data_IF_984957611905
#
_entry.id   IF_984957611905
#
_cell.length_a   1.000
_cell.length_b   1.000
_cell.length_c   1.000
_cell.angle_alpha   90.00
_cell.angle_beta   90.00
_cell.angle_gamma   90.00
#
_symmetry.space_group_name_H-M   'P 1'
#
loop_
_entity.id
_entity.type
_entity.pdbx_description
1 polymer ?
#
# COMPACT_ATOMS: atom_id res chain seq x y z
N UNK A 1 -20.16 -4.36 16.37
CA UNK A 1 -20.15 -3.72 14.87
C UNK A 1 -21.48 -2.98 14.89
N UNK A 2 -21.11 -1.56 14.65
CA UNK A 2 -22.39 -0.45 14.17
C UNK A 2 -21.96 0.66 14.82
N UNK A 3 -20.86 1.38 15.40
CA UNK A 3 -20.32 2.38 15.78
C UNK A 3 -19.37 2.61 15.57
N UNK A 4 -18.27 3.69 15.13
CA UNK A 4 -16.84 3.89 14.64
C UNK A 4 -16.59 2.39 13.85
N UNK A 5 -16.55 1.27 13.48
CA UNK A 5 -15.86 -0.06 13.19
C UNK A 5 -16.38 -0.35 11.97
N UNK A 6 -15.47 -0.41 11.15
CA UNK A 6 -15.83 -1.54 10.15
C UNK A 6 -16.97 -1.34 9.16
N UNK A 7 -16.92 0.22 8.15
CA UNK A 7 -17.76 0.52 6.77
C UNK A 7 -17.13 0.12 5.46
N UNK A 8 -15.62 0.52 5.46
CA UNK A 8 -15.02 0.20 4.09
C UNK A 8 -14.42 -0.77 4.52
N UNK A 9 -14.26 -2.02 3.25
CA UNK A 9 -13.17 -3.04 3.37
C UNK A 9 -11.66 -2.52 2.98
N UNK A 10 -11.72 -1.53 2.31
CA UNK A 10 -10.29 -0.78 1.90
C UNK A 10 -10.82 0.61 2.70
N UNK A 11 -9.36 0.75 3.82
CA UNK A 11 -9.30 2.00 4.53
C UNK A 11 -8.25 3.21 4.04
N UNK A 12 -7.88 2.76 2.98
CA UNK A 12 -7.23 3.53 2.22
C UNK A 12 -7.74 5.24 1.53
N UNK A 13 -9.19 4.94 1.38
CA UNK A 13 -10.64 5.77 0.86
C UNK A 13 -11.22 5.88 2.22
N UNK A 14 -11.12 7.13 2.77
CA UNK A 14 -11.56 7.87 4.03
C UNK A 14 -12.51 8.09 3.96
N UNK A 15 -13.49 8.57 4.98
CA UNK A 15 -14.51 8.66 5.15
C UNK A 15 -15.16 9.79 3.93
N UNK A 16 -14.62 10.57 3.93
CA UNK A 16 -14.69 11.81 2.76
C UNK A 16 -14.12 11.17 1.08
N UNK A 17 -13.51 9.98 0.88
CA UNK A 17 -13.54 9.76 -0.24
C UNK A 17 -13.34 8.51 -0.51
N UNK A 18 -14.71 7.98 -1.02
CA UNK A 18 -15.38 6.99 -0.64
C UNK A 18 -15.46 5.47 -2.24
N UNK A 19 -14.57 6.02 -3.00
CA UNK A 19 -13.95 5.32 -4.50
C UNK A 19 -12.38 5.70 -4.76
N UNK A 20 -12.36 5.13 -5.80
CA UNK A 20 -10.95 5.10 -6.62
C UNK A 20 -11.04 6.40 -6.99
N UNK A 21 -11.79 7.70 -7.84
CA UNK A 21 -12.25 8.81 -8.64
C UNK A 21 -12.09 9.73 -6.92
N UNK A 22 -12.69 9.88 -5.91
CA UNK A 22 -11.73 10.40 -5.06
C UNK A 22 -10.06 10.86 -5.05
N UNK A 23 -9.46 9.96 -5.66
CA UNK A 23 -7.96 10.29 -5.48
C UNK A 23 -7.67 11.00 -6.71
N UNK A 24 -8.75 11.14 -7.75
CA UNK A 24 -8.54 12.51 -8.94
C UNK A 24 -8.98 13.55 -8.32
N UNK A 25 -9.70 13.79 -7.52
CA UNK A 25 -10.60 15.04 -7.18
C UNK A 25 -9.68 15.34 -5.90
N UNK A 26 -8.94 14.49 -5.07
CA UNK A 26 -8.04 14.85 -3.60
C UNK A 26 -6.87 15.41 -4.68
N UNK A 27 -6.16 14.88 -5.63
CA UNK A 27 -4.89 15.10 -6.34
C UNK A 27 -5.00 16.33 -7.34
N UNK A 28 -6.51 16.88 -7.60
CA UNK A 28 -6.76 18.19 -8.02
C UNK A 28 -7.11 19.06 -6.92
N UNK A 29 -6.83 18.86 -6.49
CA UNK A 29 -7.72 20.07 -4.97
C UNK A 29 -5.93 19.95 -3.74
N UNK A 30 -4.68 18.97 -4.46
CA UNK A 30 -3.77 18.83 -3.65
C UNK A 30 -2.67 19.69 -4.79
N UNK A 31 -2.86 19.76 -6.32
CA UNK A 31 -2.19 20.57 -6.70
C UNK A 31 -2.34 22.21 -6.78
N UNK A 32 -3.43 22.33 -6.05
CA UNK A 32 -3.71 23.90 -5.63
C UNK A 32 -2.26 24.14 -4.70
N UNK A 33 -2.10 23.62 -3.98
CA UNK A 33 -1.00 24.02 -3.12
C UNK A 33 0.59 23.37 -3.32
N UNK A 34 0.53 22.92 -4.72
CA UNK A 34 2.02 22.83 -4.71
C UNK A 34 3.19 23.61 -4.91
N UNK A 35 4.20 23.68 -4.46
CA UNK A 35 5.09 24.04 -4.48
C UNK A 35 4.85 25.70 -3.47
N UNK A 36 3.87 26.00 -2.40
CA UNK A 36 3.32 26.79 -2.18
C UNK A 36 3.77 26.02 -0.11
N UNK A 37 4.34 27.37 0.12
CA UNK A 37 4.12 27.44 1.69
C UNK A 37 3.15 26.82 2.60
N UNK A 38 2.96 26.00 4.07
CA UNK A 38 2.11 25.72 4.19
C UNK A 38 1.22 26.92 4.93
N UNK A 39 1.75 27.93 5.63
CA UNK A 39 1.22 29.46 5.99
C UNK A 39 0.32 29.96 5.31
N UNK A 40 0.55 29.47 3.85
CA UNK A 40 -0.62 29.88 2.40
C UNK A 40 -1.78 29.33 2.04
N UNK A 41 -1.91 28.45 2.65
CA UNK A 41 -2.51 27.47 2.52
C UNK A 41 -4.07 27.92 2.33
N UNK A 42 -5.05 27.05 2.03
CA UNK A 42 -6.65 28.13 1.92
C UNK A 42 -6.68 27.25 3.27
N UNK A 43 -7.48 28.29 3.88
CA UNK A 43 -8.59 27.75 5.36
C UNK A 43 -9.65 28.00 5.50
N UNK A 44 -10.35 26.75 6.12
CA UNK A 44 -12.18 27.11 6.35
C UNK A 44 -12.62 28.21 6.98
N UNK A 45 -13.24 28.91 6.64
CA UNK A 45 -13.86 30.11 7.03
C UNK A 45 -14.55 30.17 8.38
N UNK A 46 -15.05 28.99 9.10
CA UNK A 46 -15.27 28.82 10.45
C UNK A 46 -15.13 28.49 11.39
N UNK A 47 -13.59 27.43 11.63
CA UNK A 47 -13.06 26.77 12.56
C UNK A 47 -10.90 26.91 11.89
N UNK A 48 -10.92 27.47 10.46
CA UNK A 48 -9.18 28.05 10.06
C UNK A 48 -8.65 27.02 10.11
N UNK A 49 -9.38 25.66 9.75
CA UNK A 49 -8.54 24.36 9.72
C UNK A 49 -8.05 24.80 7.83
N UNK A 50 -6.45 24.51 7.79
CA UNK A 50 -6.23 23.88 6.50
C UNK A 50 -7.06 23.17 6.08
N UNK A 51 -7.34 23.46 4.53
CA UNK A 51 -8.57 22.65 3.83
C UNK A 51 -8.01 21.45 3.03
N UNK A 52 -6.71 21.14 2.75
CA UNK A 52 -5.85 20.29 1.86
C UNK A 52 -5.26 19.39 3.12
N UNK A 53 -4.88 19.81 4.52
CA UNK A 53 -4.27 18.69 5.45
C UNK A 53 -4.78 17.41 5.17
N UNK A 54 -6.52 17.41 4.41
CA UNK A 54 -6.78 16.09 5.27
C UNK A 54 -6.13 14.74 3.36
N UNK A 55 -5.51 15.61 2.52
CA UNK A 55 -4.98 14.97 1.85
C UNK A 55 -3.78 14.83 1.64
N UNK A 56 -3.05 15.41 2.36
CA UNK A 56 -1.49 15.18 2.23
C UNK A 56 -0.82 13.41 2.67
N UNK A 57 -1.57 13.02 3.34
CA UNK A 57 -1.45 11.48 3.45
C UNK A 57 -1.35 10.44 2.24
N UNK A 58 -2.47 10.45 1.98
CA UNK A 58 -3.05 10.24 0.35
C UNK A 58 -2.20 10.24 -0.73
N UNK A 59 -1.89 11.56 -0.90
CA UNK A 59 -1.14 12.28 -1.81
C UNK A 59 0.57 11.32 -2.07
N UNK A 60 1.32 11.29 -0.35
CA UNK A 60 2.70 10.92 -0.59
C UNK A 60 1.83 9.41 -0.50
N UNK A 61 1.26 8.72 0.13
CA UNK A 61 1.45 7.10 0.74
C UNK A 61 0.96 6.59 -1.02
N UNK A 62 0.20 7.35 -2.17
CA UNK A 62 0.24 6.82 -3.24
C UNK A 62 0.97 6.76 -4.45
N UNK A 63 2.79 7.73 -3.40
CA UNK A 63 3.79 8.38 -4.22
C UNK A 63 3.06 9.30 -5.43
N UNK A 64 2.24 10.14 -5.23
CA UNK A 64 2.14 11.05 -6.38
C UNK A 64 2.94 12.39 -5.81
N UNK A 65 2.69 12.72 -4.73
CA UNK A 65 3.79 13.70 -4.07
C UNK A 65 4.68 13.64 -3.57
N UNK A 66 5.55 14.52 -3.00
CA UNK A 66 7.04 14.68 -1.95
C UNK A 66 6.77 15.65 -1.23
N UNK A 67 7.60 15.69 -0.62
CA UNK A 67 8.21 17.28 0.45
C UNK A 67 9.77 17.32 0.00
N UNK A 68 9.98 18.61 -0.39
CA UNK A 68 11.40 18.84 -0.97
C UNK A 68 11.65 19.68 0.87
N UNK A 69 13.30 19.78 0.77
CA UNK A 69 14.04 20.71 1.88
C UNK A 69 13.48 22.06 2.37
N UNK A 70 12.66 22.43 1.64
CA UNK A 70 11.87 23.73 2.25
C UNK A 70 10.84 24.02 2.91
N UNK A 71 10.24 22.18 2.98
CA UNK A 71 9.07 21.63 3.48
C UNK A 71 7.81 21.48 2.69
N UNK A 72 8.27 22.21 1.21
CA UNK A 72 7.06 22.50 0.01
C UNK A 72 6.38 21.05 -0.12
N UNK A 73 5.13 20.73 -1.15
CA UNK A 73 5.23 19.38 -1.82
C UNK A 73 5.38 19.80 -3.42
N UNK A 74 5.81 18.80 -4.05
CA UNK A 74 5.92 19.07 -5.21
C UNK A 74 5.54 17.60 -5.58
N UNK A 75 5.52 17.33 -7.04
CA UNK A 75 4.82 16.01 -7.38
C UNK A 75 6.06 15.24 -7.64
N UNK A 76 6.09 13.99 -7.80
CA UNK A 76 6.83 12.46 -8.57
C UNK A 76 6.63 12.96 -10.16
N UNK A 77 7.58 12.18 -10.25
CA UNK A 77 6.95 11.97 -12.24
C UNK A 77 6.26 10.87 -11.91
N UNK A 78 5.34 10.04 -11.14
CA UNK A 78 4.16 9.81 -11.39
C UNK A 78 3.39 10.37 -11.51
N UNK A 79 3.47 11.01 -9.96
CA UNK A 79 2.08 12.88 -9.73
C UNK A 79 2.14 13.56 -11.49
N UNK A 80 3.24 13.68 -11.97
CA UNK A 80 3.26 14.56 -13.43
C UNK A 80 2.49 13.66 -14.55
N UNK A 81 2.73 12.09 -14.34
CA UNK A 81 1.80 11.43 -15.57
C UNK A 81 0.39 11.03 -15.00
N UNK A 82 0.35 10.94 -13.64
CA UNK A 82 -0.76 10.94 -13.08
C UNK A 82 -1.66 12.41 -13.66
N UNK A 83 -1.00 13.39 -13.46
CA UNK A 83 -1.90 15.07 -13.77
C UNK A 83 -2.35 14.70 -15.53
N UNK A 84 -1.48 14.04 -16.10
CA UNK A 84 -1.87 13.92 -17.70
C UNK A 84 -2.78 13.16 -17.84
N UNK A 85 -3.19 12.02 -17.11
CA UNK A 85 -3.77 10.83 -17.15
C UNK A 85 -5.54 11.58 -16.76
N UNK A 86 -5.24 12.47 -15.82
CA UNK A 86 -6.52 12.59 -15.50
C UNK A 86 -7.64 13.61 -16.37
N UNK A 87 -6.26 14.25 -17.36
CA UNK A 87 -7.22 15.54 -18.18
C UNK A 87 -7.47 14.39 -19.53
N UNK A 88 -7.44 13.13 -19.57
CA UNK A 88 -7.78 12.01 -20.66
C UNK A 88 -8.76 12.25 -20.51
N UNK A 89 -9.92 12.03 -21.91
CA UNK A 89 -11.14 11.58 -22.45
C UNK A 89 -11.01 10.27 -23.28
N UNK A 90 -10.91 9.47 -22.06
CA UNK A 90 -10.69 8.02 -22.58
C UNK A 90 -12.28 7.44 -21.68
N UNK A 91 -13.46 8.06 -21.56
CA UNK A 91 -14.71 7.03 -20.92
C UNK A 91 -13.62 6.25 -19.71
N UNK A 92 -14.91 6.06 -18.60
CA UNK A 92 -15.37 5.96 -17.46
C UNK A 92 -14.78 4.98 -16.91
N UNK A 93 -14.87 3.38 -17.78
CA UNK A 93 -13.90 2.51 -17.19
C UNK A 93 -13.19 1.77 -17.79
N UNK A 94 -12.43 2.80 -19.00
CA UNK A 94 -10.79 2.75 -19.12
C UNK A 94 -9.73 3.72 -17.88
N UNK A 95 -10.87 4.74 -17.60
CA UNK A 95 -10.05 6.04 -16.67
C UNK A 95 -10.30 4.94 -15.24
N UNK A 96 -10.87 4.63 -14.78
CA UNK A 96 -11.22 3.52 -13.56
C UNK A 96 -10.14 2.64 -13.59
N UNK A 97 -9.78 1.52 -14.70
CA UNK A 97 -8.59 0.48 -14.86
C UNK A 97 -7.26 1.67 -14.34
N UNK A 98 -7.02 2.44 -15.63
CA UNK A 98 -5.42 3.31 -15.47
C UNK A 98 -5.45 3.85 -13.47
N UNK A 99 -6.51 4.22 -13.15
CA UNK A 99 -6.57 4.78 -12.17
C UNK A 99 -6.09 3.88 -10.85
N UNK A 100 -6.63 2.44 -10.79
CA UNK A 100 -6.60 1.55 -9.94
C UNK A 100 -4.90 1.13 -10.22
N UNK A 101 -4.57 1.23 -11.77
CA UNK A 101 -3.10 0.59 -11.87
C UNK A 101 -2.44 1.74 -11.11
N UNK A 102 -2.77 2.96 -11.07
CA UNK A 102 -1.95 3.92 -10.60
C UNK A 102 -1.49 3.65 -9.19
N UNK A 103 -2.48 3.06 -8.38
CA UNK A 103 -2.81 3.57 -6.72
C UNK A 103 -2.13 2.47 -6.47
N UNK A 104 -2.23 1.10 -7.06
CA UNK A 104 -1.36 -0.15 -6.55
C UNK A 104 -0.60 -0.72 -5.45
N UNK A 105 1.01 0.20 -6.20
CA UNK A 105 2.14 0.55 -5.43
C UNK A 105 2.09 1.01 -4.08
N UNK A 106 0.97 1.73 -3.80
CA UNK A 106 0.63 2.58 -2.61
C UNK A 106 1.07 2.09 -1.24
N UNK A 107 1.48 2.71 -0.65
CA UNK A 107 2.01 2.49 0.48
C UNK A 107 1.52 2.87 2.25
N UNK A 108 -0.20 2.57 1.32
CA UNK A 108 -1.62 2.99 2.02
C UNK A 108 -1.33 2.26 3.52
N UNK A 109 -1.52 3.85 4.72
CA UNK A 109 -1.56 2.85 6.57
C UNK A 109 -0.54 2.69 6.69
N UNK A 110 0.77 2.77 6.20
CA UNK A 110 1.88 2.62 6.20
C UNK A 110 2.01 0.95 6.22
N UNK A 111 1.70 0.84 4.77
CA UNK A 111 1.62 -0.76 4.52
C UNK A 111 1.94 -0.68 3.15
N UNK A 112 3.69 -0.89 2.42
CA UNK A 112 4.04 -1.71 1.33
C UNK A 112 2.61 -2.47 0.57
N UNK A 113 2.05 -2.04 -0.84
CA UNK A 113 1.44 -2.55 -1.61
C UNK A 113 0.13 -2.68 -0.84
N UNK A 114 -0.34 -1.73 -0.16
CA UNK A 114 -1.54 -2.22 0.79
C UNK A 114 -2.60 -2.43 -0.07
N UNK A 115 -3.00 -2.10 -1.68
CA UNK A 115 -4.58 -3.12 -1.75
C UNK A 115 -3.93 -4.60 -2.49
N UNK A 116 -2.91 -4.57 -2.58
CA UNK A 116 -2.27 -5.98 -2.66
C UNK A 116 -2.87 -6.63 -1.67
N UNK A 117 -2.06 -6.60 -0.02
CA UNK A 117 -1.78 -7.39 0.92
C UNK A 117 -2.85 -7.33 1.37
N UNK A 118 -3.81 -6.15 1.81
CA UNK A 118 -5.30 -6.07 2.34
C UNK A 118 -5.93 -7.50 1.78
N UNK A 119 -6.04 -7.40 0.42
CA UNK A 119 -6.31 -8.61 -0.09
C UNK A 119 -6.13 -9.71 -0.31
N UNK A 120 -4.93 -10.36 -0.30
CA UNK A 120 -4.06 -11.44 0.06
C UNK A 120 -3.82 -11.76 1.47
N UNK A 121 -3.70 -10.92 2.23
CA UNK A 121 -3.35 -11.88 3.86
C UNK A 121 -4.42 -11.01 4.84
N UNK A 122 -5.10 -10.07 4.69
CA UNK A 122 -6.14 -9.49 5.59
C UNK A 122 -7.73 -10.12 5.03
N UNK A 123 -7.81 -10.18 4.34
CA UNK A 123 -9.13 -10.31 3.59
C UNK A 123 -9.40 -12.09 3.02
N UNK A 124 -8.24 -12.34 2.30
CA UNK A 124 -8.84 -13.78 2.18
C UNK A 124 -8.33 -14.78 3.55
N UNK A 125 -7.52 -14.22 4.41
CA UNK A 125 -7.38 -15.14 5.18
C UNK A 125 -8.37 -15.35 6.20
N UNK A 126 -9.61 -14.33 6.67
CA UNK A 126 -10.75 -14.04 7.28
C UNK A 126 -11.65 -15.31 6.51
N UNK A 127 -11.43 -14.98 5.39
CA UNK A 127 -13.07 -15.23 4.48
C UNK A 127 -13.26 -16.53 3.71
N UNK A 128 -11.77 -17.01 3.93
CA UNK A 128 -11.70 -18.49 3.55
C UNK A 128 -11.43 -19.52 4.88
N UNK A 129 -11.32 -18.75 5.77
CA UNK A 129 -11.78 -19.58 7.09
C UNK A 129 -12.81 -20.00 7.67
N UNK A 130 -13.82 -19.40 6.61
CA UNK A 130 -14.81 -19.47 6.66
C UNK A 130 -16.08 -20.75 5.70
N UNK A 131 -16.21 -21.49 6.71
CA UNK A 131 -16.58 -22.66 5.52
C UNK A 131 -18.26 -22.83 4.68
N UNK A 132 -17.35 -22.90 3.38
CA UNK A 132 -18.38 -23.09 2.24
C UNK A 132 -17.83 -21.36 1.54
N UNK A 133 -16.96 -20.86 2.19
CA UNK A 133 -16.20 -19.39 0.92
C UNK A 133 -15.31 -19.96 0.77
N UNK A 134 -15.05 -19.81 -0.62
CA UNK A 134 -13.70 -20.01 -1.45
C UNK A 134 -13.38 -19.27 -2.53
N UNK A 135 -12.15 -19.35 -3.16
CA UNK A 135 -11.86 -18.34 -3.92
C UNK A 135 -12.81 -17.91 -5.48
N UNK A 136 -13.77 -19.69 -6.01
CA UNK A 136 -14.26 -19.46 -7.02
C UNK A 136 -15.61 -18.89 -6.43
N UNK A 137 -15.88 -19.08 -5.24
CA UNK A 137 -17.14 -18.25 -4.68
C UNK A 137 -17.06 -16.87 -4.88
N UNK A 138 -16.37 -16.19 -4.04
CA UNK A 138 -15.78 -14.92 -4.01
C UNK A 138 -15.85 -14.11 -5.43
N UNK A 139 -15.16 -14.60 -6.25
CA UNK A 139 -15.47 -14.22 -7.62
C UNK A 139 -16.65 -14.05 -8.22
N UNK A 140 -17.34 -15.64 -8.42
CA UNK A 140 -18.39 -15.47 -8.66
C UNK A 140 -19.56 -14.27 -7.99
N UNK A 141 -19.61 -14.75 -6.83
CA UNK A 141 -20.55 -14.21 -6.16
C UNK A 141 -20.09 -12.15 -6.46
N UNK A 142 -18.82 -11.62 -6.18
CA UNK A 142 -18.53 -10.44 -6.72
C UNK A 142 -19.25 -10.19 -8.18
N UNK A 143 -18.52 -10.82 -9.26
CA UNK A 143 -19.01 -10.59 -10.49
C UNK A 143 -20.89 -10.46 -10.58
N UNK A 144 -21.23 -11.48 -10.03
CA UNK A 144 -22.91 -11.04 -9.92
C UNK A 144 -23.40 -9.74 -9.20
N UNK A 145 -22.56 -9.56 -8.25
CA UNK A 145 -23.01 -8.06 -7.69
C UNK A 145 -22.51 -6.70 -8.82
N UNK A 146 -21.51 -6.81 -9.50
CA UNK A 146 -21.23 -6.12 -10.19
C UNK A 146 -22.31 -6.16 -11.01
N UNK A 147 -22.75 -7.09 -12.44
CA UNK A 147 -23.95 -6.66 -13.00
C UNK A 147 -25.31 -6.15 -12.03
N UNK A 148 -25.41 -6.03 -10.73
CA UNK A 148 -26.50 -4.91 -10.32
C UNK A 148 -26.15 -3.97 -10.32
N UNK A 149 -25.02 -3.17 -10.70
CA UNK A 149 -24.29 -1.94 -10.41
C UNK A 149 -25.59 -1.05 -10.87
N UNK A 150 -26.04 -1.09 -11.59
CA UNK A 150 -27.60 -0.18 -12.35
C UNK A 150 -28.79 -0.39 -10.81
N UNK A 151 -28.46 -1.09 -10.49
CA UNK A 151 -30.34 -2.06 -10.03
C UNK A 151 -30.20 -0.73 -8.80
N UNK A 152 -31.59 -1.41 -8.21
CA UNK A 152 -31.88 -0.51 -6.42
C UNK A 152 -30.93 -1.22 -5.13
N UNK A 153 -30.40 -0.46 -4.19
CA UNK A 153 -29.85 -1.10 -3.46
C UNK A 153 -30.68 -2.34 -2.80
N UNK A 154 -31.62 -2.02 -2.81
CA UNK A 154 -32.57 -3.41 -2.67
C UNK A 154 -32.31 -4.98 -3.32
N UNK A 155 -31.90 -4.70 -4.58
CA UNK A 155 -31.94 -5.67 -5.25
C UNK A 155 -30.15 -6.38 -4.86
N UNK A 156 -29.36 -5.09 -4.98
CA UNK A 156 -28.06 -5.44 -4.82
C UNK A 156 -28.10 -6.27 -3.31
N UNK A 157 -29.25 -5.43 -1.82
CA UNK A 157 -28.78 -6.45 -0.85
C UNK A 157 -29.07 -8.17 -0.93
N UNK A 158 -29.73 -8.31 -1.96
CA UNK A 158 -30.04 -9.80 -2.47
C UNK A 158 -28.88 -10.41 -2.69
N UNK A 159 -27.84 -9.83 -3.47
CA UNK A 159 -26.32 -10.22 -3.22
C UNK A 159 -25.85 -10.75 -2.45
N UNK A 160 -25.42 -11.96 -2.68
CA UNK A 160 -24.32 -12.82 -1.07
C UNK A 160 -23.55 -11.83 -1.01
N UNK A 161 -22.47 -11.20 -1.75
CA UNK A 161 -21.13 -10.35 -2.01
C UNK A 161 -21.40 -9.12 -1.25
N UNK A 162 -22.56 -8.71 -1.12
CA UNK A 162 -22.98 -7.41 -0.70
C UNK A 162 -22.74 -7.85 1.25
N UNK A 163 -23.08 -8.86 2.09
CA UNK A 163 -22.63 -9.31 3.19
C UNK A 163 -21.85 -9.56 3.17
N UNK A 164 -20.77 -10.49 2.27
CA UNK A 164 -19.27 -10.55 2.45
C UNK A 164 -18.78 -9.51 2.46
N UNK A 165 -18.62 -8.83 1.95
CA UNK A 165 -18.26 -7.81 1.68
C UNK A 165 -18.39 -6.22 3.21
N UNK A 166 -19.73 -6.68 4.03
CA UNK A 166 -20.72 -6.07 5.00
C UNK A 166 -19.84 -6.60 6.18
N UNK A 167 -19.36 -7.75 6.13
CA UNK A 167 -18.79 -8.75 7.22
C UNK A 167 -17.98 -9.24 7.03
N UNK A 168 -16.77 -9.04 6.49
CA UNK A 168 -15.78 -9.59 6.04
C UNK A 168 -14.46 -10.16 7.19
N UNK A 169 -14.81 -9.24 8.29
CA UNK A 169 -14.20 -9.73 9.28
C UNK A 169 -15.06 -10.49 10.92
N UNK A 170 -16.05 -11.16 10.14
CA UNK A 170 -17.07 -11.26 11.13
C UNK A 170 -17.89 -13.02 10.88
N UNK A 171 -16.92 -13.85 11.09
CA UNK A 171 -16.85 -14.69 10.73
C UNK A 171 -18.29 -15.63 11.64
N UNK A 172 -18.68 -15.41 12.50
CA UNK A 172 -20.07 -15.39 13.20
C UNK A 172 -21.16 -15.49 12.32
N UNK A 173 -21.25 -14.06 11.77
CA UNK A 173 -22.54 -13.45 10.59
C UNK A 173 -22.60 -14.01 9.37
N UNK A 174 -21.12 -14.39 9.10
CA UNK A 174 -20.98 -15.32 7.37
C UNK A 174 -21.35 -16.41 7.65
N UNK A 175 -20.96 -16.93 8.71
CA UNK A 175 -21.42 -18.41 8.98
C UNK A 175 -23.29 -18.86 9.26
N UNK A 176 -23.34 -18.07 9.43
CA UNK A 176 -25.23 -17.65 9.85
C UNK A 176 -25.55 -17.48 8.49
N UNK A 177 -25.06 -16.15 8.09
CA UNK A 177 -25.66 -16.12 6.96
C UNK A 177 -25.99 -17.05 5.63
N UNK A 178 -24.62 -17.62 5.50
CA UNK A 178 -24.44 -18.77 4.34
C UNK A 178 -25.59 -20.10 4.96
N UNK A 179 -25.33 -20.52 5.90
CA UNK A 179 -26.65 -21.57 6.02
C UNK A 179 -28.01 -21.04 6.32
N UNK A 180 -28.47 -20.08 6.02
CA UNK A 180 -29.88 -19.17 6.18
C UNK A 180 -30.24 -19.99 5.16
N UNK A 181 -31.72 -20.19 4.85
CA UNK A 181 -32.48 -20.19 4.17
C UNK A 181 -32.42 -19.11 3.22
N UNK A 182 -33.47 -18.88 2.19
CA UNK A 182 -33.60 -17.92 1.18
C UNK A 182 -34.55 -17.38 1.54
N UNK A 183 -35.55 -17.68 2.69
CA UNK A 183 -36.78 -16.90 3.62
C UNK A 183 -35.94 -15.94 4.39
N UNK A 184 -35.20 -16.80 5.22
CA UNK A 184 -34.65 -16.21 6.32
C UNK A 184 -33.68 -14.87 5.36
N UNK A 185 -32.79 -15.09 4.95
CA UNK A 185 -31.98 -14.15 3.79
C UNK A 185 -33.28 -12.70 3.32
N UNK A 186 -34.65 -13.34 2.82
CA UNK A 186 -35.15 -12.26 2.29
C UNK A 186 -35.89 -11.57 3.58
N UNK A 187 -36.05 -12.31 4.80
CA UNK A 187 -36.61 -11.22 5.90
C UNK A 187 -35.57 -10.87 6.33
N UNK A 188 -34.42 -10.78 6.34
CA UNK A 188 -33.17 -9.92 6.79
C UNK A 188 -32.73 -8.71 5.79
N UNK A 189 -33.30 -9.12 4.25
CA UNK A 189 -33.33 -7.63 3.26
C UNK A 189 -34.44 -6.61 3.79
N UNK A 190 -35.85 -7.23 4.13
CA UNK A 190 -36.93 -6.28 3.89
C UNK A 190 -36.38 -6.14 5.75
N UNK A 191 -36.32 -6.54 6.99
CA UNK A 191 -35.55 -6.07 8.06
C UNK A 191 -34.53 -4.96 8.03
N UNK A 192 -34.02 -4.63 6.75
CA UNK A 192 -32.96 -3.47 6.97
C UNK A 192 -33.43 -2.61 5.92
N UNK A 193 -34.56 -2.65 4.87
CA UNK A 193 -35.38 -2.02 4.76
C UNK A 193 -35.92 -1.27 5.05
N UNK A 194 -36.96 -1.89 6.16
CA UNK A 194 -38.15 -1.26 6.87
C UNK A 194 -37.51 -0.56 7.55
N UNK A 195 -36.17 -0.92 8.36
CA UNK A 195 -35.39 0.27 9.04
C UNK A 195 -34.64 1.40 8.41
N UNK A 196 -34.07 1.46 6.92
CA UNK A 196 -34.00 2.50 6.96
C UNK A 196 -34.88 3.27 6.25
N UNK A 197 -36.10 3.11 5.72
CA UNK A 197 -37.30 3.74 5.66
C UNK A 197 -38.07 4.22 6.57
N UNK A 198 -37.79 3.55 7.72
CA UNK A 198 -38.61 4.31 9.35
C UNK A 198 -37.59 5.39 9.72
N UNK A 199 -35.99 5.44 9.18
CA UNK A 199 -35.25 5.77 10.05
C UNK A 199 -34.66 5.59 11.36
N UNK A 200 -34.99 3.85 11.61
CA UNK A 200 -34.74 3.44 12.89
C UNK A 200 -33.24 2.74 13.17
N UNK A 201 -32.07 3.44 13.35
CA UNK A 201 -30.51 3.04 13.25
C UNK A 201 -30.37 2.63 14.97
N UNK A 202 -31.62 1.59 15.55
CA UNK A 202 -31.29 1.07 16.88
C UNK A 202 -30.23 -0.10 17.26
N UNK A 203 -30.40 -1.15 16.08
CA UNK A 203 -29.26 -2.46 16.07
C UNK A 203 -28.27 -2.31 15.74
N UNK A 204 -27.08 -3.09 15.44
CA UNK A 204 -26.19 -3.27 15.26
C UNK A 204 -26.11 -3.12 13.78
N UNK A 205 -26.56 -3.93 12.99
CA UNK A 205 -26.93 -4.40 11.50
C UNK A 205 -28.09 -3.18 10.75
N UNK A 206 -29.06 -2.44 11.70
CA UNK A 206 -29.34 -0.96 11.28
C UNK A 206 -28.28 0.46 11.03
N UNK A 207 -27.50 0.21 12.08
CA UNK A 207 -26.71 1.35 12.19
C UNK A 207 -25.43 1.13 10.96
N UNK A 208 -25.00 -0.35 10.92
CA UNK A 208 -24.55 -0.36 9.76
C UNK A 208 -24.83 0.33 8.20
N UNK A 209 -26.20 0.19 7.58
CA UNK A 209 -26.43 0.81 6.62
C UNK A 209 -27.10 1.76 6.67
N UNK A 210 -27.26 2.78 7.97
CA UNK A 210 -27.26 4.11 8.07
C UNK A 210 -27.07 4.99 7.10
N UNK A 211 -27.87 6.02 6.51
CA UNK A 211 -27.54 6.94 5.22
C UNK A 211 -26.48 7.91 6.12
N UNK A 212 -25.84 8.02 6.62
CA UNK A 212 -24.50 8.62 7.43
C UNK A 212 -23.47 8.62 7.30
N UNK A 213 -22.91 7.91 6.22
CA UNK A 213 -21.55 8.20 5.60
C UNK A 213 -20.46 6.75 5.59
N UNK A 214 -21.46 5.90 6.60
CA UNK A 214 -20.80 4.30 6.79
C UNK A 214 -20.92 3.55 5.77
N UNK A 215 -21.99 3.59 5.03
CA UNK A 215 -22.31 2.96 3.51
C UNK A 215 -22.90 3.70 2.24
N UNK A 216 -22.62 3.29 1.46
CA UNK A 216 -22.92 3.67 -0.08
C UNK A 216 -22.79 2.96 -1.24
N UNK A 217 -23.68 2.51 -1.91
CA UNK A 217 -23.82 2.16 -3.11
C UNK A 217 -22.77 2.35 -4.22
N UNK A 218 -22.01 3.30 -4.15
CA UNK A 218 -21.06 3.43 -5.63
C UNK A 218 -19.81 2.96 -5.24
N UNK A 219 -19.52 3.19 -3.68
CA UNK A 219 -18.53 2.35 -2.72
C UNK A 219 -18.45 1.23 -2.80
N UNK A 220 -19.15 0.62 -2.40
CA UNK A 220 -19.60 -0.83 -2.71
C UNK A 220 -19.36 -1.72 -4.03
N UNK A 221 -20.08 -0.85 -5.12
CA UNK A 221 -19.45 -1.16 -6.50
C UNK A 221 -17.86 -0.82 -6.98
N UNK A 222 -17.30 0.39 -6.16
CA UNK A 222 -15.96 0.44 -6.56
C UNK A 222 -15.04 -0.24 -5.59
N UNK A 223 -15.52 -0.41 -4.23
CA UNK A 223 -14.45 -1.34 -3.82
C UNK A 223 -14.64 -2.82 -3.97
N UNK A 224 -15.85 -3.52 -4.37
CA UNK A 224 -16.13 -4.74 -5.46
C UNK A 224 -15.35 -4.86 -6.78
N UNK A 225 -15.02 -3.82 -7.49
CA UNK A 225 -14.08 -3.64 -8.36
C UNK A 225 -12.74 -3.73 -7.79
N UNK A 226 -12.12 -3.14 -7.46
CA UNK A 226 -10.66 -3.43 -6.59
C UNK A 226 -10.75 -4.90 -6.04
N UNK A 227 -11.28 -4.97 -5.01
CA UNK A 227 -11.37 -6.70 -4.70
C UNK A 227 -11.04 -7.74 -5.89
N UNK A 228 -12.29 -7.74 -6.82
CA UNK A 228 -12.34 -9.05 -7.61
C UNK A 228 -11.32 -8.71 -8.59
N UNK A 229 -10.50 -7.25 -9.21
CA UNK A 229 -9.59 -7.25 -10.14
C UNK A 229 -8.26 -7.75 -9.12
N UNK A 230 -7.89 -7.07 -8.23
CA UNK A 230 -6.70 -7.61 -7.35
C UNK A 230 -7.03 -8.67 -6.79
N UNK A 231 -7.87 -10.25 -6.03
CA UNK A 231 -7.88 -11.08 -6.02
C UNK A 231 -7.72 -11.97 -6.99
N UNK A 232 -8.18 -11.66 -8.72
CA UNK A 232 -7.51 -12.15 -9.92
C UNK A 232 -6.28 -12.00 -10.52
N UNK A 233 -5.49 -10.85 -9.78
CA UNK A 233 -4.20 -10.96 -9.92
C UNK A 233 -3.27 -11.78 -8.88
N UNK A 234 -4.28 -12.04 -7.52
CA UNK A 234 -2.97 -12.68 -6.75
C UNK A 234 -3.02 -13.73 -6.88
N UNK A 235 -4.30 -14.72 -7.56
CA UNK A 235 -4.40 -16.28 -8.51
C UNK A 235 -3.74 -16.65 -9.51
N UNK A 236 -3.18 -15.09 -10.29
CA UNK A 236 -1.90 -15.79 -11.25
C UNK A 236 -1.04 -15.91 -11.40
N UNK A 237 -0.87 -17.00 -10.73
CA UNK A 237 0.17 -17.17 -10.18
C UNK A 237 1.73 -17.45 -11.23
N UNK A 238 1.40 -16.98 -12.76
CA UNK A 238 2.66 -16.85 -13.58
C UNK A 238 2.54 -15.04 -14.00
N UNK A 239 2.61 -14.23 -13.48
CA UNK A 239 2.29 -12.83 -13.77
C UNK A 239 3.94 -12.58 -13.56
N UNK A 240 4.25 -11.65 -14.85
CA UNK A 240 5.47 -11.26 -14.60
C UNK A 240 5.11 -10.33 -15.65
N UNK A 241 6.44 -9.26 -15.64
CA UNK A 241 6.21 -7.98 -16.28
C UNK A 241 6.17 -8.12 -17.73
N UNK A 242 6.05 -8.94 -18.76
CA UNK A 242 5.56 -9.66 -19.50
C UNK A 242 4.14 -9.46 -19.97
N UNK A 243 3.58 -10.06 -19.03
CA UNK A 243 2.21 -10.35 -19.07
C UNK A 243 1.12 -9.32 -18.21
N UNK A 244 2.25 -8.95 -17.45
CA UNK A 244 0.96 -7.76 -16.16
C UNK A 244 0.14 -7.12 -16.81
N UNK A 245 0.27 -6.41 -18.01
CA UNK A 245 -0.86 -5.25 -18.50
C UNK A 245 -1.42 -6.42 -19.35
N UNK A 246 -1.74 -7.19 -19.83
CA UNK A 246 -2.28 -8.48 -20.30
C UNK A 246 -3.40 -8.53 -19.06
N UNK A 247 -2.60 -9.09 -17.70
CA UNK A 247 -4.14 -9.96 -16.98
C UNK A 247 -4.66 -8.65 -16.41
N UNK A 248 -4.45 -7.64 -16.02
CA UNK A 248 -5.16 -6.66 -15.46
C UNK A 248 -6.31 -6.50 -16.48
N UNK A 249 -6.02 -6.26 -17.76
CA UNK A 249 -6.98 -5.58 -19.08
C UNK A 249 -7.81 -7.21 -19.08
N UNK A 250 -7.58 -8.08 -19.71
CA UNK A 250 -8.23 -9.29 -19.81
C UNK A 250 -9.37 -9.66 -18.56
N UNK A 251 -8.71 -9.53 -17.71
CA UNK A 251 -9.58 -9.53 -16.60
C UNK A 251 -10.45 -8.62 -15.79
N UNK A 252 -10.10 -7.27 -16.42
CA UNK A 252 -11.01 -6.62 -16.34
C UNK A 252 -11.85 -6.43 -17.31
N UNK A 253 -12.25 -6.51 -18.45
CA UNK A 253 -12.74 -7.19 -19.69
C UNK A 253 -13.30 -7.81 -19.46
N UNK A 254 -13.10 -9.08 -18.97
CA UNK A 254 -13.99 -10.35 -18.99
C UNK A 254 -15.20 -10.50 -17.50
N UNK A 255 -14.59 -10.19 -16.68
CA UNK A 255 -14.98 -9.67 -14.94
C UNK A 255 -15.38 -8.56 -14.68
N UNK A 256 -15.24 -7.96 -15.21
CA UNK A 256 -15.91 -6.40 -14.54
C UNK A 256 -16.74 -5.86 -15.43
N UNK A 257 -16.38 -5.16 -16.68
CA UNK A 257 -16.79 -4.44 -17.88
C UNK A 257 -15.53 -4.51 -19.30
N UNK A 258 -16.93 -4.79 -20.33
CA UNK A 258 -16.29 -4.76 -21.50
C UNK A 258 -15.55 -3.02 -22.01
N UNK A 259 -14.44 -3.42 -22.27
CA UNK A 259 -13.40 -1.77 -22.73
C UNK A 259 -12.50 -2.18 -23.98
N UNK A 260 -12.25 -1.35 -24.48
CA UNK A 260 -11.15 -1.32 -25.66
C UNK A 260 -9.87 -1.33 -25.17
N UNK A 261 -9.38 -3.02 -25.06
CA UNK A 261 -8.25 -3.27 -24.31
C UNK A 261 -7.14 -2.74 -25.03
N UNK A 262 -6.86 -2.30 -26.62
CA UNK A 262 -6.27 -1.66 -27.28
C UNK A 262 -5.43 -0.29 -26.91
N UNK A 263 -6.60 0.25 -26.32
CA UNK A 263 -6.28 1.73 -25.72
C UNK A 263 -5.74 1.77 -24.63
N UNK A 264 -5.86 0.78 -23.58
CA UNK A 264 -5.45 0.81 -22.66
C UNK A 264 -4.00 0.33 -22.51
N UNK A 265 -3.62 -1.02 -23.13
CA UNK A 265 -2.40 -1.52 -23.62
C UNK A 265 -1.45 -0.58 -23.91
N UNK A 266 -1.95 0.49 -25.25
CA UNK A 266 -1.30 1.10 -26.00
C UNK A 266 -1.07 2.12 -24.70
N UNK A 267 -1.70 2.26 -23.84
CA UNK A 267 -1.49 3.57 -22.92
C UNK A 267 -0.45 3.56 -21.90
N UNK A 268 -0.48 2.30 -21.23
CA UNK A 268 0.27 1.42 -20.22
C UNK A 268 1.66 1.25 -21.27
N UNK A 269 2.04 1.18 -22.12
CA UNK A 269 3.31 0.62 -22.74
C UNK A 269 4.12 1.79 -23.29
N UNK A 270 2.92 3.26 -23.64
CA UNK A 270 3.45 4.17 -24.38
C UNK A 270 4.17 5.02 -22.48
N UNK A 271 3.69 4.59 -21.60
CA UNK A 271 3.83 5.13 -20.26
C UNK A 271 4.73 4.29 -19.43
N UNK A 272 5.08 3.36 -20.06
CA UNK A 272 6.09 2.16 -19.00
C UNK A 272 6.87 2.75 -18.34
N UNK A 273 7.85 4.09 -18.15
CA UNK A 273 8.91 4.64 -17.42
C UNK A 273 7.95 4.94 -16.22
N UNK A 274 6.81 5.12 -16.14
CA UNK A 274 5.87 4.81 -14.55
C UNK A 274 5.34 3.85 -14.61
N UNK A 275 4.87 2.98 -15.20
CA UNK A 275 3.99 1.42 -14.73
C UNK A 275 5.01 0.53 -14.56
N UNK A 276 6.29 0.26 -15.36
CA UNK A 276 6.66 -0.35 -14.77
C UNK A 276 7.79 -0.53 -13.39
N UNK A 277 8.02 0.40 -12.50
CA UNK A 277 8.15 0.46 -11.72
C UNK A 277 7.39 0.25 -10.52
N UNK A 278 5.63 0.36 -11.01
CA UNK A 278 4.66 0.14 -10.01
C UNK A 278 4.61 -1.73 -9.99
N UNK A 279 4.57 -2.52 -11.55
CA UNK A 279 4.28 -3.48 -11.32
C UNK A 279 5.79 -4.14 -10.79
N UNK A 280 7.12 -4.18 -10.75
CA UNK A 280 7.90 -4.57 -10.25
C UNK A 280 7.69 -4.70 -8.57
N UNK A 281 7.62 -3.84 -8.34
CA UNK A 281 6.96 -3.49 -6.43
C UNK A 281 6.08 -4.62 -6.24
N UNK A 282 4.86 -4.46 -7.17
CA UNK A 282 3.70 -5.54 -6.70
C UNK A 282 3.93 -7.01 -6.86
N UNK A 283 5.05 -7.09 -7.81
CA UNK A 283 5.43 -8.63 -8.41
C UNK A 283 6.85 -8.61 -7.70
N UNK A 284 7.10 -8.41 -5.96
CA UNK A 284 8.36 -8.31 -5.56
C UNK A 284 9.66 -8.57 -5.82
N UNK A 285 9.87 -8.15 -7.27
CA UNK A 285 11.15 -8.46 -7.58
C UNK A 285 12.33 -7.58 -6.88
N UNK A 286 11.99 -6.13 -6.35
CA UNK A 286 13.38 -5.59 -5.54
C UNK A 286 13.85 -6.33 -4.73
N UNK A 287 13.36 -7.40 -4.20
CA UNK A 287 13.76 -7.95 -2.57
C UNK A 287 14.16 -9.40 -2.96
N UNK A 288 14.55 -9.80 -4.33
CA UNK A 288 15.20 -10.48 -5.14
C UNK A 288 16.61 -10.58 -4.51
N UNK A 289 17.36 -11.29 -3.95
CA UNK A 289 19.03 -11.13 -3.83
C UNK A 289 19.61 -11.25 -4.64
N UNK A 290 20.10 -10.08 -5.63
CA UNK A 290 20.48 -10.17 -6.78
C UNK A 290 22.25 -10.61 -6.52
N UNK A 291 22.65 -11.63 -7.46
CA UNK A 291 24.36 -11.86 -7.03
C UNK A 291 25.23 -10.90 -7.57
N UNK A 292 25.34 -9.83 -7.73
CA UNK A 292 26.08 -8.62 -7.64
C UNK A 292 27.06 -8.15 -6.89
N UNK A 293 27.18 -9.31 -5.84
CA UNK A 293 28.08 -9.37 -4.04
C UNK A 293 29.42 -9.56 -5.25
N UNK A 294 29.63 -9.55 -6.32
CA UNK A 294 30.75 -9.97 -7.38
C UNK A 294 31.78 -9.49 -7.75
N UNK A 295 31.17 -8.05 -7.62
CA UNK A 295 32.42 -7.05 -8.47
C UNK A 295 33.69 -6.91 -7.62
N UNK A 296 34.56 -7.16 -8.28
CA UNK A 296 36.05 -6.95 -7.60
C UNK A 296 36.11 -5.70 -6.40
N UNK A 297 37.34 -5.70 -5.49
CA UNK A 297 37.60 -4.61 -4.56
C UNK A 297 37.90 -3.74 -4.66
N UNK A 298 38.60 -3.05 -5.53
CA UNK A 298 39.90 -2.62 -6.12
C UNK A 298 39.43 -1.30 -6.57
N UNK A 299 38.01 -0.64 -6.76
CA UNK A 299 37.51 0.34 -7.70
C UNK A 299 36.50 0.96 -7.03
N UNK A 300 35.91 0.98 -6.06
CA UNK A 300 34.69 1.38 -5.38
C UNK A 300 34.54 2.64 -5.06
N UNK A 301 34.11 4.07 -5.60
CA UNK A 301 34.33 5.08 -4.95
C UNK A 301 33.63 5.03 -3.47
N UNK A 302 34.18 5.18 -2.12
CA UNK A 302 33.57 5.45 -1.00
C UNK A 302 32.89 6.60 -1.09
N UNK A 303 31.64 6.62 -0.92
CA UNK A 303 30.73 7.80 -0.45
C UNK A 303 31.14 8.24 1.32
N UNK A 304 30.93 9.22 1.15
CA UNK A 304 30.70 10.41 2.26
C UNK A 304 29.87 10.21 3.47
N UNK A 305 30.34 9.67 4.89
CA UNK A 305 29.25 9.25 5.67
C UNK A 305 28.49 10.43 6.30
N UNK A 306 27.41 10.06 6.60
CA UNK A 306 26.19 10.69 7.36
C UNK A 306 26.30 12.54 6.88
N UNK A 307 25.95 12.48 5.71
CA UNK A 307 26.01 13.43 4.30
C UNK A 307 24.47 13.57 4.10
N UNK A 308 23.55 14.76 4.12
CA UNK A 308 22.31 14.74 3.54
C UNK A 308 22.73 14.41 2.40
N UNK A 309 22.00 13.50 1.31
CA UNK A 309 22.10 12.94 -0.19
C UNK A 309 20.33 13.83 -0.58
N UNK A 310 20.81 14.13 -1.94
CA UNK A 310 19.12 14.80 -2.20
C UNK A 310 18.39 13.53 -2.63
N UNK A 311 17.24 13.88 -2.49
CA UNK A 311 16.24 13.15 -2.91
C UNK A 311 16.21 11.95 -4.12
N UNK A 312 16.01 11.00 -4.71
CA UNK A 312 16.00 10.39 -5.81
C UNK A 312 14.20 9.72 -5.93
N UNK A 313 14.01 10.17 -7.31
CA UNK A 313 12.33 9.55 -7.31
C UNK A 313 12.54 8.15 -8.24
N UNK A 314 12.07 7.25 -7.35
CA UNK A 314 12.07 6.02 -7.61
C UNK A 314 10.97 5.78 -8.53
N UNK A 315 9.92 6.89 -8.91
CA UNK A 315 8.29 6.28 -9.75
C UNK A 315 8.54 6.66 -11.31
N UNK A 316 9.93 6.20 -11.24
CA UNK A 316 10.48 6.05 -13.02
C UNK A 316 11.37 5.11 -12.89
N UNK A 317 11.36 4.64 -14.05
CA UNK A 317 12.92 3.39 -14.75
C UNK A 317 14.05 3.89 -14.08
N UNK A 318 14.67 5.10 -14.61
CA UNK A 318 15.69 6.10 -14.22
C UNK A 318 15.78 6.46 -13.28
N UNK A 319 14.46 6.30 -12.08
CA UNK A 319 14.86 6.85 -10.68
C UNK A 319 15.45 5.27 -10.13
N UNK A 320 14.52 4.51 -10.25
CA UNK A 320 14.95 3.39 -9.89
C UNK A 320 16.48 2.74 -10.04
N UNK A 321 16.73 2.80 -11.32
CA UNK A 321 17.66 2.60 -11.65
C UNK A 321 19.04 2.71 -10.77
N UNK A 322 18.72 4.41 -10.63
CA UNK A 322 19.82 5.17 -10.04
C UNK A 322 19.81 4.62 -8.24
N UNK A 323 18.54 4.27 -7.69
CA UNK A 323 18.79 3.62 -6.25
C UNK A 323 19.66 2.58 -6.32
N UNK A 324 18.70 1.62 -7.05
CA UNK A 324 19.57 0.15 -7.25
C UNK A 324 21.68 0.19 -7.41
N UNK A 325 21.88 1.47 -8.26
CA UNK A 325 23.16 1.54 -8.20
C UNK A 325 23.36 2.01 -7.07
N UNK A 326 23.17 2.87 -6.50
CA UNK A 326 23.50 3.17 -5.27
C UNK A 326 23.25 2.41 -3.64
N UNK A 327 22.23 1.85 -3.85
CA UNK A 327 22.33 0.71 -3.06
C UNK A 327 23.40 -0.37 -2.91
N UNK A 328 23.67 -0.47 -4.18
CA UNK A 328 24.84 -1.68 -4.20
C UNK A 328 25.90 -0.87 -3.71
N UNK A 329 26.45 0.06 -3.67
CA UNK A 329 27.57 0.77 -3.31
C UNK A 329 27.35 0.85 -1.79
N UNK A 330 26.48 1.57 -1.60
CA UNK A 330 25.82 1.65 -0.02
C UNK A 330 26.23 -0.13 1.03
N UNK A 331 25.52 -0.64 0.25
CA UNK A 331 25.44 -1.93 1.10
C UNK A 331 26.72 -2.54 1.04
N UNK A 332 27.59 -2.37 0.14
CA UNK A 332 28.76 -2.58 0.19
C UNK A 332 30.02 -2.08 1.40
N UNK A 333 29.31 -1.06 1.24
CA UNK A 333 30.27 -0.23 2.20
C UNK A 333 29.87 -0.62 3.45
N UNK A 334 28.67 -0.76 3.97
CA UNK A 334 27.83 -0.72 5.36
C UNK A 334 28.60 -2.11 6.35
N UNK A 335 28.78 -3.29 4.93
CA UNK A 335 29.45 -4.26 5.07
C UNK A 335 30.91 -4.20 5.85
N UNK A 336 31.63 -3.47 5.01
CA UNK A 336 33.15 -3.27 5.54
C UNK A 336 33.17 -2.33 6.37
N UNK A 337 32.22 -1.50 6.52
CA UNK A 337 32.34 -0.07 7.75
C UNK A 337 31.89 -0.72 9.58
N UNK A 338 30.84 -1.95 8.93
CA UNK A 338 30.50 -2.46 10.32
C UNK A 338 31.46 -4.18 11.07
N UNK A 339 33.08 -3.91 10.09
CA UNK A 339 33.85 -4.78 10.28
C UNK A 339 33.24 -6.51 9.86
N UNK A 340 31.95 -6.80 9.02
CA UNK A 340 31.44 -7.92 8.66
C UNK A 340 30.63 -8.34 9.88
N UNK A 341 30.33 -7.66 11.43
CA UNK A 341 29.96 -7.94 12.66
C UNK A 341 27.97 -7.22 12.09
N UNK A 342 27.09 -8.26 12.85
CA UNK A 342 26.02 -8.10 13.45
C UNK A 342 25.31 -6.92 14.10
N UNK A 343 25.08 -5.89 13.86
CA UNK A 343 24.74 -4.39 14.81
C UNK A 343 23.82 -4.85 16.00
N UNK A 344 23.43 -5.71 15.99
CA UNK A 344 23.05 -6.76 17.29
C UNK A 344 23.70 -7.81 18.14
N UNK A 345 24.96 -7.81 17.72
CA UNK A 345 25.83 -8.89 18.16
C UNK A 345 25.99 -8.88 19.58
N UNK A 346 26.24 -8.10 20.22
CA UNK A 346 26.10 -7.84 21.84
C UNK A 346 24.94 -8.51 22.39
N UNK A 347 23.75 -8.21 21.74
CA UNK A 347 22.70 -7.83 22.28
C UNK A 347 22.02 -9.30 22.24
N UNK A 348 21.96 -9.81 21.21
CA UNK A 348 21.49 -11.67 20.51
C UNK A 348 22.29 -12.27 20.23
N UNK A 349 23.64 -12.36 21.06
CA UNK A 349 24.58 -13.42 20.81
C UNK A 349 24.64 -14.17 19.36
N UNK A 350 24.64 -13.13 18.46
CA UNK A 350 25.31 -13.64 17.27
C UNK A 350 26.09 -14.55 16.76
N UNK A 351 27.22 -14.82 17.26
CA UNK A 351 28.15 -15.75 17.16
C UNK A 351 28.27 -17.15 16.67
N UNK A 352 27.25 -17.91 16.88
CA UNK A 352 27.38 -19.33 16.77
C UNK A 352 26.28 -18.72 15.50
N UNK A 353 25.31 -18.32 15.20
CA UNK A 353 24.89 -18.12 13.83
C UNK A 353 25.42 -17.36 12.68
N UNK A 354 26.75 -16.92 12.63
CA UNK A 354 27.50 -16.84 11.64
C UNK A 354 27.66 -17.78 10.56
N UNK A 355 28.19 -17.78 9.60
CA UNK A 355 28.96 -18.57 8.88
C UNK A 355 29.79 -17.62 7.55
N UNK A 356 30.87 -18.62 6.73
CA UNK A 356 31.48 -17.63 5.81
C UNK A 356 30.82 -17.60 4.88
N UNK A 357 30.86 -16.54 3.71
CA UNK A 357 30.17 -16.07 2.75
C UNK A 357 31.74 -16.94 1.55
N UNK A 358 31.48 -17.20 0.57
CA UNK A 358 32.64 -18.07 0.34
C UNK A 358 32.90 -17.02 -1.15
N UNK A 359 31.74 -15.52 -1.18
CA UNK A 359 32.44 -14.58 -2.20
C UNK A 359 33.58 -13.75 -1.61
N UNK A 360 33.72 -14.10 -0.01
CA UNK A 360 34.83 -12.46 0.51
C UNK A 360 35.52 -13.61 1.57
N UNK A 361 35.08 -14.10 1.98
CA UNK A 361 35.68 -15.20 3.33
C UNK A 361 35.56 -14.31 4.31
N UNK A 362 34.27 -13.62 4.72
CA UNK A 362 33.74 -13.18 5.73
C UNK A 362 32.62 -13.44 6.42
N UNK A 363 31.54 -13.06 7.31
CA UNK A 363 30.51 -13.40 7.79
C UNK A 363 29.58 -13.28 6.86
N UNK A 364 28.23 -13.74 6.25
CA UNK A 364 27.60 -13.75 5.61
C UNK A 364 26.51 -12.54 6.33
N UNK A 365 26.65 -11.02 5.96
CA UNK A 365 25.50 -10.59 6.80
C UNK A 365 24.45 -9.89 5.59
N UNK A 366 23.03 -9.68 5.99
CA UNK A 366 22.30 -9.27 5.30
C UNK A 366 22.23 -7.52 5.37
N UNK A 367 21.76 -6.63 4.58
CA UNK A 367 21.77 -5.17 4.80
C UNK A 367 20.33 -4.87 5.13
N UNK A 368 19.86 -4.09 5.75
CA UNK A 368 18.76 -3.57 6.02
C UNK A 368 18.19 -2.46 6.18
N UNK A 369 17.61 -1.63 5.92
CA UNK A 369 17.06 -0.13 5.96
C UNK A 369 16.65 0.28 7.04
N UNK A 370 16.56 0.92 7.87
CA UNK A 370 16.45 1.00 9.75
C UNK A 370 14.87 1.64 9.08
N UNK A 371 14.65 2.81 8.25
CA UNK A 371 13.66 3.43 7.84
C UNK A 371 13.57 2.62 6.58
N UNK A 372 12.41 2.26 6.52
CA UNK A 372 12.06 0.77 5.32
C UNK A 372 11.58 1.87 4.18
N UNK A 373 12.39 1.07 3.24
CA UNK A 373 11.94 2.07 1.77
C UNK A 373 10.61 2.62 1.24
N UNK A 374 9.57 1.42 1.51
CA UNK A 374 8.64 1.89 1.17
C UNK A 374 7.80 3.77 2.06
N UNK A 375 8.58 3.82 2.59
CA UNK A 375 8.79 4.98 3.84
C UNK A 375 8.98 6.30 3.35
N UNK A 376 10.11 6.37 2.09
CA UNK A 376 11.15 6.62 2.09
C UNK A 376 10.55 8.63 1.11
N UNK A 377 9.33 8.38 0.74
CA UNK A 377 8.52 9.07 0.39
C UNK A 377 7.85 10.86 1.78
N UNK A 378 8.44 10.31 3.29
CA UNK A 378 7.47 11.17 3.90
C UNK A 378 9.32 12.14 4.75
N UNK A 379 10.11 11.34 3.92
CA UNK A 379 11.68 12.38 3.94
C UNK A 379 11.82 13.44 2.51
N UNK A 380 12.10 14.20 2.81
CA UNK A 380 12.85 15.60 1.72
C UNK A 380 14.19 14.99 1.73
N UNK A 381 14.74 13.86 2.17
CA UNK A 381 16.20 13.63 1.61
C UNK A 381 16.61 12.34 1.49
N UNK A 382 16.96 11.53 0.52
CA UNK A 382 17.49 10.82 0.42
C UNK A 382 17.40 9.44 1.66
N UNK A 383 16.82 8.12 1.75
CA UNK A 383 16.72 7.32 2.40
C UNK A 383 17.83 6.59 2.04
N UNK A 384 18.23 6.45 0.87
CA UNK A 384 19.32 5.64 0.46
C UNK A 384 20.77 6.37 0.74
N UNK A 385 21.25 6.23 2.23
CA UNK A 385 22.20 7.02 3.10
C UNK A 385 22.85 5.91 4.13
N UNK A 386 23.77 5.83 4.23
CA UNK A 386 24.61 4.72 5.01
C UNK A 386 24.52 5.16 6.67
N UNK A 387 23.67 6.00 6.88
CA UNK A 387 23.10 5.96 8.56
C UNK A 387 22.21 5.31 8.71
N UNK A 388 21.23 4.78 7.23
CA UNK A 388 20.06 4.08 7.29
C UNK A 388 20.33 2.69 7.24
N UNK A 389 21.69 2.40 6.73
CA UNK A 389 22.05 0.85 6.61
C UNK A 389 22.42 0.15 8.41
N UNK A 390 21.90 -1.10 7.83
CA UNK A 390 22.35 -1.57 9.37
C UNK A 390 22.70 -2.98 8.63
N UNK A 391 23.93 -3.36 9.35
CA UNK A 391 24.07 -4.82 9.10
C UNK A 391 23.42 -6.00 10.16
N UNK A 392 22.81 -6.78 9.53
CA UNK A 392 22.35 -7.69 10.61
C UNK A 392 22.51 -9.13 10.07
N UNK A 393 22.93 -10.31 10.66
CA UNK A 393 22.62 -11.85 10.45
C UNK A 393 21.15 -12.24 10.08
N UNK A 394 20.75 -13.19 9.16
CA UNK A 394 19.68 -14.07 9.07
C UNK A 394 18.97 -13.88 10.00
N UNK A 395 18.92 -14.17 11.78
CA UNK A 395 18.61 -14.18 12.50
C UNK A 395 17.59 -13.19 12.58
N UNK A 396 19.07 -12.13 13.35
CA UNK A 396 18.70 -10.93 13.59
C UNK A 396 17.64 -9.47 12.26
N UNK A 397 17.65 -10.34 11.42
CA UNK A 397 17.04 -9.35 10.16
C UNK A 397 15.19 -9.89 10.39
N UNK A 398 15.54 -11.16 10.38
CA UNK A 398 14.08 -11.98 10.26
C UNK A 398 13.57 -11.36 11.78
N UNK A 399 13.76 -11.43 12.96
CA UNK A 399 13.11 -11.47 14.24
C UNK A 399 13.06 -9.66 14.07
N UNK A 400 13.46 -8.61 13.60
CA UNK A 400 13.11 -7.91 13.76
C UNK A 400 12.11 -7.25 12.95
N UNK A 401 11.67 -8.27 11.69
CA UNK A 401 10.42 -7.79 10.66
C UNK A 401 9.17 -8.99 11.21
N UNK A 402 9.48 -10.15 11.73
CA UNK A 402 8.16 -11.29 12.02
C UNK A 402 8.39 -11.83 13.41
N UNK A 403 8.92 -11.70 14.50
CA UNK A 403 9.13 -11.49 15.51
C UNK A 403 7.94 -11.03 16.37
N UNK A 404 6.99 -11.58 17.54
CA UNK A 404 6.07 -10.58 17.81
C UNK A 404 6.85 -9.26 18.81
N UNK A 405 5.45 -8.64 19.42
CA UNK A 405 6.10 -7.53 19.85
C UNK A 405 7.11 -7.46 20.68
N UNK A 406 6.67 -8.60 21.28
CA UNK A 406 7.58 -8.53 23.18
C UNK A 406 8.96 -9.10 22.54
N UNK A 407 9.39 -9.38 21.68
CA UNK A 407 10.52 -10.31 21.43
C UNK A 407 11.11 -9.97 20.28
N UNK A 408 10.80 -8.52 19.57
CA UNK A 408 11.43 -7.50 18.73
C UNK A 408 11.59 -5.91 19.22
N UNK A 409 10.92 -5.68 20.19
CA UNK A 409 10.67 -4.17 20.55
C UNK A 409 12.05 -3.29 20.89
N UNK A 410 12.46 -4.60 21.89
CA UNK A 410 13.70 -4.31 22.60
C UNK A 410 14.85 -4.03 21.47
N UNK A 411 15.31 -4.60 20.35
CA UNK A 411 16.08 -4.78 19.16
C UNK A 411 15.67 -3.23 18.75
N UNK A 412 13.98 -3.21 18.33
CA UNK A 412 14.15 -2.03 17.64
C UNK A 412 14.66 -0.67 18.25
N UNK A 413 14.27 -0.76 19.56
CA UNK A 413 15.12 0.39 20.92
C UNK A 413 16.70 0.24 20.30
N UNK A 414 16.98 -0.52 20.73
CA UNK A 414 18.48 -0.69 20.36
C UNK A 414 19.22 0.16 19.33
N UNK A 415 18.60 -0.18 18.18
CA UNK A 415 19.01 0.06 16.64
C UNK A 415 18.67 1.51 16.43
N UNK A 416 17.40 1.87 16.93
CA UNK A 416 16.74 3.27 16.79
C UNK A 416 18.18 4.39 17.68
N UNK A 417 18.33 3.75 19.32
CA UNK A 417 19.46 4.24 19.91
C UNK A 417 20.75 4.57 19.45
N UNK A 418 21.45 3.55 18.18
CA UNK A 418 22.24 3.36 17.94
C UNK A 418 22.25 4.36 16.30
N UNK A 419 21.10 4.80 15.79
CA UNK A 419 21.44 5.43 14.68
C UNK A 419 20.37 7.31 14.98
N UNK A 420 19.41 7.13 15.66
CA UNK A 420 18.83 8.76 15.67
C UNK A 420 19.87 10.06 15.24
N UNK A 421 21.21 9.65 15.86
CA UNK A 421 21.91 11.41 15.53
C UNK A 421 22.07 11.07 14.53
N UNK A 422 22.60 9.87 13.45
CA UNK A 422 22.67 9.66 12.71
C UNK A 422 22.21 9.71 11.89
N UNK A 423 20.19 9.54 11.84
CA UNK A 423 19.06 9.89 10.88
C UNK A 423 19.10 11.34 10.87
N UNK A 424 19.20 12.05 12.06
CA UNK A 424 18.81 13.44 12.27
C UNK A 424 19.88 14.15 11.35
N UNK A 425 21.60 13.91 11.12
CA UNK A 425 22.29 14.60 10.77
C UNK A 425 22.13 14.32 9.25
N UNK A 426 21.22 13.76 8.73
CA UNK A 426 21.32 13.72 6.77
C UNK A 426 19.85 13.79 6.81
N UNK A 427 19.47 14.10 7.66
CA UNK A 427 17.73 15.25 7.37
C UNK A 427 16.62 14.07 7.38
N UNK A 428 16.80 13.12 7.92
CA UNK A 428 15.86 11.83 8.10
C UNK A 428 15.09 11.62 9.40
N UNK A 429 14.75 12.84 10.13
CA UNK A 429 14.22 13.10 11.59
C UNK A 429 12.80 12.13 11.80
N UNK A 430 12.92 11.47 12.88
CA UNK A 430 12.24 10.20 13.05
C UNK A 430 12.15 9.73 14.47
N UNK A 431 10.98 10.32 15.60
CA UNK A 431 10.73 9.37 17.08
C UNK A 431 11.05 8.11 16.67
N UNK A 432 10.67 7.29 18.11
CA UNK A 432 11.20 5.96 17.95
C UNK A 432 9.35 6.07 17.78
N UNK A 433 8.42 6.26 17.79
CA UNK A 433 6.86 6.29 17.79
C UNK A 433 6.64 5.90 16.46
N UNK A 434 7.49 7.03 15.47
CA UNK A 434 7.42 6.76 14.05
C UNK A 434 7.87 5.55 13.36
N UNK A 435 8.61 4.97 14.10
CA UNK A 435 9.31 3.50 13.63
C UNK A 435 8.63 2.43 14.19
N UNK A 436 8.18 3.07 15.29
CA UNK A 436 6.71 1.67 15.43
C UNK A 436 6.03 1.64 14.96
N UNK A 437 5.67 2.73 14.09
CA UNK A 437 4.43 2.58 13.26
C UNK A 437 4.88 2.05 11.72
N UNK A 438 6.23 2.43 10.94
CA UNK A 438 6.79 1.94 9.86
C UNK A 438 6.67 -0.28 10.83
N UNK A 439 7.45 -0.53 11.23
CA UNK A 439 7.24 -1.74 11.59
C UNK A 439 6.43 -2.78 12.36
N UNK A 440 4.72 -1.46 12.83
CA UNK A 440 3.48 -2.37 13.09
C UNK A 440 3.74 -2.93 14.33
N UNK A 441 4.61 -2.00 15.33
CA UNK A 441 4.62 -2.74 17.09
C UNK A 441 3.82 -1.79 17.45
N UNK A 442 3.11 -2.97 18.17
CA UNK A 442 1.94 -2.29 19.50
C UNK A 442 3.13 -1.20 20.24
N UNK A 443 2.31 0.12 20.66
CA UNK A 443 2.79 0.92 21.70
C UNK A 443 2.88 0.33 23.11
#
# INVERSE_FOLDING_TARGET
MGEGENGNIFEYIGANSRSTESFIHQFSKFLEIENKPRETWPKQKDHGQEIHKQYVVNMLQSKFFKKDTNDLYNRTVKGFFYNNFIKLDIGEQKKWLINYLFLLNGYYLNRKNYIINRVKEDLLGYLLSVDSITDNLLIEEAKKLLKLSENSLSEIMRSKFFYIHSFYNDSDFLISYIRASDAEKEELVKYIEGNIDAGNFRCCISKKYKPVGNFNKNMLIDETKVFLLTLLFVRSKDANLNNIYQIFIKNFSQNIQTLNEKIVFNYLNNNKNVFAPIFEEILELDDVATPSDIVPVETAKMLEIDKPEDYIDETSEIGKQQIKTIYNIIKRQAKIQSNYICALEKINNCRPIYFTAKVNNKNYLEVHHFIPREFRNDFSYSAEVLANYITLCPRCHRQIHIAVDRERKHLINALYEERKNRLQLVGLKLDIKGIYEYYKIDI
#
